data_IF_665615710936
#
_entry.id   IF_665615710936
#
_cell.length_a   1.000
_cell.length_b   1.000
_cell.length_c   1.000
_cell.angle_alpha   90.00
_cell.angle_beta   90.00
_cell.angle_gamma   90.00
#
_symmetry.space_group_name_H-M   'P 1'
#
loop_
_entity.id
_entity.type
_entity.pdbx_description
1 polymer ?
#
# COMPACT_ATOMS: atom_id res chain seq x y z
N UNK A 1 -10.06 1.62 12.43
CA UNK A 1 -10.42 0.00 11.62
C UNK A 1 -11.63 0.15 10.63
N UNK A 2 -12.74 0.93 10.94
CA UNK A 2 -14.22 1.12 9.75
C UNK A 2 -13.91 1.72 8.89
N UNK A 3 -13.02 2.56 8.42
CA UNK A 3 -12.41 3.39 7.46
C UNK A 3 -12.06 2.54 6.89
N UNK A 4 -11.03 1.65 7.02
CA UNK A 4 -10.07 0.69 5.82
C UNK A 4 -11.63 0.44 4.75
N UNK A 5 -12.57 -0.18 5.59
CA UNK A 5 -13.69 -1.08 5.05
C UNK A 5 -14.23 -0.31 4.07
N UNK A 6 -14.01 1.17 4.20
CA UNK A 6 -14.59 2.12 2.88
C UNK A 6 -14.05 2.40 2.08
N UNK A 7 -12.53 2.49 1.83
CA UNK A 7 -11.85 2.52 1.39
C UNK A 7 -11.73 1.06 0.32
N UNK A 8 -11.67 0.12 0.81
CA UNK A 8 -11.61 -1.33 0.31
C UNK A 8 -13.38 -1.54 -0.62
N UNK A 9 -14.34 -1.49 -0.32
CA UNK A 9 -15.33 -0.95 -1.00
C UNK A 9 -15.56 -0.35 -2.29
N UNK A 10 -14.72 0.73 -2.11
CA UNK A 10 -14.43 1.76 -3.46
C UNK A 10 -13.53 0.71 -3.96
N UNK A 11 -12.45 0.13 -4.12
CA UNK A 11 -11.43 -0.64 -4.52
C UNK A 11 -12.26 -2.09 -4.97
N UNK A 12 -12.99 -2.60 -4.59
CA UNK A 12 -12.79 -3.93 -4.74
C UNK A 12 -13.45 -4.01 -6.19
N UNK A 13 -14.14 -3.26 -6.33
CA UNK A 13 -14.85 -3.26 -7.60
C UNK A 13 -13.91 -3.21 -9.04
N UNK A 14 -13.10 -2.20 -8.75
CA UNK A 14 -12.16 -1.92 -9.91
C UNK A 14 -11.35 -2.85 -10.25
N UNK A 15 -10.70 -3.49 -8.86
CA UNK A 15 -9.44 -4.40 -8.40
C UNK A 15 -10.64 -6.42 -9.41
N UNK A 16 -11.42 -6.22 -9.22
CA UNK A 16 -12.34 -7.23 -9.79
C UNK A 16 -12.19 -7.10 -11.51
N UNK A 17 -12.46 -6.13 -12.05
CA UNK A 17 -12.69 -5.65 -13.44
C UNK A 17 -11.26 -5.21 -14.15
N UNK A 18 -10.35 -4.91 -13.20
CA UNK A 18 -8.66 -4.72 -13.98
C UNK A 18 -8.50 -6.11 -15.33
N UNK A 19 -8.51 -7.34 -14.24
CA UNK A 19 -8.01 -8.58 -15.01
C UNK A 19 -8.71 -8.79 -16.48
N UNK A 20 -9.98 -8.41 -16.28
CA UNK A 20 -10.42 -8.19 -17.73
C UNK A 20 -11.09 -7.18 -18.28
N UNK A 21 -10.44 -6.35 -17.86
CA UNK A 21 -10.42 -4.80 -18.60
C UNK A 21 -8.93 -5.16 -19.81
N UNK A 22 -7.71 -6.26 -18.61
CA UNK A 22 -6.42 -6.48 -19.34
C UNK A 22 -6.74 -7.23 -20.61
N UNK A 23 -7.30 -8.49 -20.29
CA UNK A 23 -7.36 -9.01 -21.34
C UNK A 23 -8.01 -8.27 -22.37
N UNK A 24 -9.15 -7.80 -22.09
CA UNK A 24 -9.79 -6.94 -23.44
C UNK A 24 -9.04 -6.28 -24.32
N UNK A 25 -8.07 -5.14 -23.29
CA UNK A 25 -7.54 -4.60 -24.22
C UNK A 25 -6.65 -4.97 -24.41
N UNK A 26 -5.75 -6.16 -24.14
CA UNK A 26 -4.74 -6.86 -24.89
C UNK A 26 -4.76 -7.55 -26.33
N UNK A 27 -6.59 -8.17 -25.90
CA UNK A 27 -7.23 -8.41 -27.75
C UNK A 27 -7.22 -6.95 -28.75
N UNK A 28 -7.80 -6.44 -28.12
CA UNK A 28 -8.06 -4.95 -29.07
C UNK A 28 -6.28 -4.84 -29.70
N UNK A 29 -5.62 -4.71 -28.78
CA UNK A 29 -4.27 -3.57 -29.08
C UNK A 29 -3.58 -5.17 -30.63
N UNK A 30 -3.86 -6.30 -29.83
CA UNK A 30 -3.25 -7.41 -30.94
C UNK A 30 -3.86 -7.10 -32.25
N UNK A 31 -5.21 -6.79 -32.15
CA UNK A 31 -6.10 -6.58 -33.50
C UNK A 31 -5.45 -5.34 -34.05
N UNK A 32 -5.01 -4.68 -33.61
CA UNK A 32 -4.85 -3.05 -34.47
C UNK A 32 -3.39 -3.37 -34.47
N UNK A 33 -2.42 -3.48 -34.17
CA UNK A 33 -0.89 -3.39 -34.01
C UNK A 33 -0.18 -4.98 -34.09
N UNK A 34 -1.39 -6.14 -34.30
CA UNK A 34 -0.36 -7.65 -34.61
C UNK A 34 0.52 -7.61 -33.48
N UNK A 35 1.63 -8.49 -33.96
CA UNK A 35 2.52 -9.26 -33.27
C UNK A 35 3.54 -7.95 -32.10
N UNK A 36 3.87 -6.93 -33.07
CA UNK A 36 4.49 -5.78 -32.56
C UNK A 36 3.91 -5.25 -31.07
N UNK A 37 2.56 -5.35 -30.92
CA UNK A 37 1.77 -5.04 -30.06
C UNK A 37 2.01 -5.67 -28.73
N UNK A 38 2.35 -6.71 -29.01
CA UNK A 38 2.94 -7.95 -27.32
C UNK A 38 4.17 -7.72 -26.92
N UNK A 39 5.15 -6.80 -27.97
CA UNK A 39 6.26 -6.43 -26.94
C UNK A 39 5.71 -5.29 -25.81
N UNK A 40 4.91 -4.98 -26.26
CA UNK A 40 4.34 -3.69 -25.27
C UNK A 40 3.33 -4.13 -24.30
N UNK A 41 2.95 -5.15 -24.53
CA UNK A 41 2.28 -6.01 -23.48
C UNK A 41 3.34 -6.85 -22.39
N UNK A 42 4.35 -7.11 -23.06
CA UNK A 42 5.34 -7.67 -22.37
C UNK A 42 6.56 -6.80 -20.84
N UNK A 43 6.35 -5.39 -21.82
CA UNK A 43 7.15 -4.80 -21.02
C UNK A 43 6.46 -3.96 -20.07
N UNK A 44 5.18 -4.02 -19.80
CA UNK A 44 3.84 -3.50 -19.04
C UNK A 44 3.97 -4.88 -17.95
N UNK A 45 3.86 -6.00 -18.23
CA UNK A 45 3.90 -6.88 -17.13
C UNK A 45 5.41 -7.38 -16.59
N UNK A 46 5.93 -6.48 -17.10
CA UNK A 46 7.77 -6.64 -16.47
C UNK A 46 7.87 -5.46 -15.52
N UNK A 47 7.28 -3.93 -15.96
CA UNK A 47 6.88 -3.14 -14.96
C UNK A 47 5.73 -3.62 -13.71
N UNK A 48 4.83 -4.43 -14.01
CA UNK A 48 4.02 -4.84 -13.13
C UNK A 48 4.44 -5.61 -11.85
N UNK A 49 5.39 -6.38 -12.38
CA UNK A 49 6.43 -7.50 -11.34
C UNK A 49 7.52 -6.35 -10.49
N UNK A 50 7.89 -5.01 -11.15
CA UNK A 50 8.62 -4.46 -10.55
C UNK A 50 8.15 -3.92 -9.66
N UNK A 51 6.55 -3.41 -9.71
CA UNK A 51 5.84 -3.05 -9.21
C UNK A 51 5.56 -3.38 -7.95
N UNK A 52 4.81 -4.80 -8.19
CA UNK A 52 4.51 -5.86 -6.87
C UNK A 52 5.83 -6.08 -6.21
N UNK A 53 7.10 -6.09 -6.40
CA UNK A 53 8.37 -5.79 -5.43
C UNK A 53 8.47 -4.82 -4.71
N UNK A 54 8.42 -3.48 -5.41
CA UNK A 54 8.15 -2.37 -4.82
C UNK A 54 6.91 -2.24 -3.44
N UNK A 55 6.00 -2.92 -3.95
CA UNK A 55 4.91 -2.50 -3.17
C UNK A 55 5.10 -3.46 -1.92
N UNK A 56 5.69 -4.65 -1.77
CA UNK A 56 6.00 -5.55 -0.99
C UNK A 56 7.19 -5.05 -0.15
N UNK A 57 7.99 -4.07 -0.89
CA UNK A 57 9.58 -3.62 0.24
C UNK A 57 8.51 -2.12 0.89
N UNK A 58 7.97 -1.33 0.51
CA UNK A 58 7.32 -0.81 1.06
C UNK A 58 6.27 -0.65 2.30
N UNK A 59 5.65 -1.99 2.20
CA UNK A 59 5.15 -2.75 3.38
C UNK A 59 5.46 -3.04 4.41
N UNK A 60 6.86 -3.76 3.70
CA UNK A 60 8.08 -4.28 4.78
C UNK A 60 8.63 -2.95 5.57
N UNK A 61 8.75 -1.63 4.97
CA UNK A 61 9.23 -0.48 5.36
C UNK A 61 8.40 0.27 6.58
N UNK A 62 6.99 0.27 5.86
CA UNK A 62 6.18 0.60 7.10
C UNK A 62 5.71 0.46 8.34
N UNK A 63 6.30 -0.93 8.13
CA UNK A 63 6.28 -1.87 9.50
C UNK A 63 6.97 -1.51 10.12
N UNK A 64 8.34 -1.57 9.97
CA UNK A 64 9.65 -0.88 10.50
C UNK A 64 9.55 0.72 10.96
N UNK A 65 8.82 1.52 10.46
CA UNK A 65 8.68 3.04 10.56
C UNK A 65 7.75 2.77 12.01
N UNK A 66 6.83 1.91 11.82
CA UNK A 66 5.81 2.13 12.86
C UNK A 66 6.57 1.86 14.06
N UNK A 67 7.42 0.84 14.09
CA UNK A 67 8.44 -0.26 15.47
C UNK A 67 9.18 0.58 16.02
N UNK A 68 9.88 1.60 14.96
CA UNK A 68 10.79 2.82 15.49
C UNK A 68 9.99 4.13 16.03
N UNK A 69 8.69 4.38 15.74
CA UNK A 69 7.92 5.61 15.82
C UNK A 69 7.33 5.40 17.59
N UNK A 70 7.51 3.91 17.61
CA UNK A 70 6.79 3.62 19.01
C UNK A 70 7.37 3.55 19.63
N UNK A 71 8.82 2.47 19.80
CA UNK A 71 9.75 2.72 20.94
C UNK A 71 10.03 4.43 20.89
N UNK A 72 10.26 5.31 19.79
CA UNK A 72 10.21 6.41 20.30
C UNK A 72 9.14 7.59 21.51
N UNK A 73 7.94 6.96 20.90
CA UNK A 73 6.69 7.62 21.87
C UNK A 73 7.06 6.76 23.34
N UNK A 74 7.35 5.48 23.51
CA UNK A 74 7.65 4.59 24.57
C UNK A 74 8.80 5.92 25.44
N UNK A 75 9.94 6.22 24.78
CA UNK A 75 11.08 7.05 25.44
C UNK A 75 10.74 8.21 25.75
N UNK A 76 9.69 8.88 24.98
CA UNK A 76 9.23 10.12 25.56
C UNK A 76 8.14 9.53 26.60
N UNK A 77 7.61 8.83 26.70
CA UNK A 77 6.36 9.11 28.03
C UNK A 77 7.53 8.33 29.24
N UNK A 78 8.74 7.63 28.91
CA UNK A 78 9.49 7.17 30.09
C UNK A 78 10.07 8.76 30.74
N UNK A 79 10.47 9.50 29.58
CA UNK A 79 11.33 11.06 29.70
C UNK A 79 10.50 11.65 30.84
N UNK A 80 9.02 11.92 30.14
CA UNK A 80 7.99 12.80 31.15
C UNK A 80 7.99 12.51 32.36
N UNK A 81 7.94 10.91 32.77
CA UNK A 81 7.50 10.35 34.08
C UNK A 81 8.72 10.65 34.32
N UNK A 82 10.08 10.80 34.51
CA UNK A 82 11.05 10.68 34.83
C UNK A 82 12.01 12.55 35.26
N UNK A 83 10.68 13.58 34.52
CA UNK A 83 11.20 14.72 34.17
C UNK A 83 12.30 15.26 35.57
N UNK A 84 11.44 14.91 36.92
CA UNK A 84 11.98 15.85 37.59
C UNK A 84 13.45 15.99 38.07
N UNK A 85 14.00 14.46 38.23
CA UNK A 85 15.31 14.11 38.33
C UNK A 85 15.88 14.10 37.35
N UNK A 86 15.55 14.53 35.66
CA UNK A 86 16.35 14.96 34.55
C UNK A 86 16.85 16.41 35.43
N UNK A 87 15.67 17.04 35.02
CA UNK A 87 16.08 18.57 35.86
C UNK A 87 16.84 18.69 36.81
N UNK A 88 16.94 18.07 38.55
CA UNK A 88 17.51 17.85 39.13
C UNK A 88 19.03 17.72 39.08
N UNK A 89 19.42 16.89 37.95
CA UNK A 89 20.73 16.91 37.69
C UNK A 89 21.04 17.72 36.14
N UNK A 90 20.17 18.21 35.71
CA UNK A 90 20.87 19.35 34.74
C UNK A 90 21.11 18.39 33.27
N UNK A 91 20.54 17.19 33.22
CA UNK A 91 20.76 15.84 32.46
C UNK A 91 20.12 16.31 30.92
N UNK A 92 19.76 17.39 30.77
CA UNK A 92 18.55 18.02 29.73
C UNK A 92 19.21 17.46 28.11
N UNK A 93 20.91 18.28 28.58
CA UNK A 93 21.58 18.30 27.12
C UNK A 93 22.01 17.02 26.55
N UNK A 94 22.24 15.98 27.48
CA UNK A 94 22.21 14.22 27.27
C UNK A 94 21.01 14.05 26.50
N UNK A 95 20.04 14.14 26.90
CA UNK A 95 18.73 13.78 26.98
C UNK A 95 18.06 13.87 25.20
N UNK A 96 18.67 14.91 25.19
CA UNK A 96 18.28 15.68 24.09
C UNK A 96 19.24 15.22 22.95
N UNK A 97 20.36 15.07 22.89
CA UNK A 97 21.46 14.08 22.10
C UNK A 97 20.76 12.89 22.00
N UNK A 98 20.10 12.00 22.76
CA UNK A 98 20.04 10.83 22.74
C UNK A 98 18.37 10.36 22.10
N UNK A 99 17.48 11.65 22.12
CA UNK A 99 16.15 11.79 21.29
C UNK A 99 16.58 12.13 19.86
N UNK A 100 16.99 12.87 19.68
CA UNK A 100 17.70 13.09 18.11
C UNK A 100 18.37 11.99 17.60
N UNK A 101 19.33 11.13 17.78
CA UNK A 101 20.18 9.96 17.61
C UNK A 101 18.73 8.86 17.45
N UNK A 102 17.57 8.58 18.00
CA UNK A 102 16.42 7.90 17.96
C UNK A 102 15.49 8.43 16.64
N UNK A 103 14.84 9.80 16.88
CA UNK A 103 14.87 10.85 15.33
C UNK A 103 15.66 10.33 14.27
N UNK A 104 16.68 10.59 14.30
CA UNK A 104 17.72 10.29 13.43
C UNK A 104 17.83 8.43 12.84
N UNK A 105 17.54 7.41 13.00
CA UNK A 105 17.18 6.37 12.63
C UNK A 105 15.66 6.37 12.50
N UNK A 106 14.83 6.47 12.81
CA UNK A 106 13.45 7.11 12.25
C UNK A 106 13.31 7.46 10.83
N UNK A 107 14.04 8.57 10.52
CA UNK A 107 13.97 9.68 9.70
C UNK A 107 14.91 9.13 8.42
N UNK A 108 15.72 8.35 8.68
CA UNK A 108 16.61 7.47 8.06
C UNK A 108 15.81 6.16 7.08
N UNK A 109 14.58 5.79 8.13
CA UNK A 109 13.99 4.57 7.70
C UNK A 109 12.70 5.49 6.77
N UNK A 110 12.20 6.43 7.32
CA UNK A 110 11.23 7.18 6.39
C UNK A 110 11.84 7.79 5.22
N UNK A 111 12.90 8.47 5.00
CA UNK A 111 13.97 8.57 4.00
C UNK A 111 13.51 7.36 2.64
N UNK A 112 13.67 6.09 3.12
CA UNK A 112 13.68 4.79 2.44
C UNK A 112 12.72 4.53 1.85
N UNK A 113 11.72 4.84 2.55
CA UNK A 113 9.89 4.85 1.76
C UNK A 113 9.63 5.79 1.17
N UNK A 114 10.24 6.96 1.52
CA UNK A 114 9.60 8.16 0.41
C UNK A 114 10.51 7.93 -0.67
N UNK A 115 11.36 7.37 -0.77
CA UNK A 115 12.06 7.13 -2.35
C UNK A 115 11.33 5.77 -2.92
N UNK A 116 10.90 5.43 -2.38
CA UNK A 116 9.83 3.90 -2.41
C UNK A 116 9.02 4.40 -2.98
N UNK A 117 8.17 5.74 -2.60
CA UNK A 117 7.06 5.98 -3.01
C UNK A 117 7.18 6.97 -4.21
N UNK A 118 8.30 7.68 -4.08
CA UNK A 118 8.62 8.56 -5.53
C UNK A 118 8.77 7.30 -6.39
N UNK A 119 9.15 6.14 -6.43
CA UNK A 119 9.73 5.49 -7.47
C UNK A 119 8.31 4.84 -7.85
N UNK A 120 7.71 4.54 -7.22
CA UNK A 120 5.67 3.95 -7.54
C UNK A 120 5.31 5.15 -8.38
N UNK A 121 5.26 6.64 -8.12
CA UNK A 121 4.73 7.61 -8.48
C UNK A 121 5.35 7.44 -10.07
N UNK A 122 6.85 7.57 -10.12
CA UNK A 122 7.20 7.60 -11.47
C UNK A 122 6.73 6.65 -12.36
N UNK A 123 6.97 4.85 -11.89
CA UNK A 123 6.55 3.86 -13.28
C UNK A 123 5.16 4.02 -13.29
N UNK A 124 3.76 5.03 -12.27
CA UNK A 124 3.25 4.87 -12.87
C UNK A 124 2.60 5.90 -14.04
N UNK A 125 3.37 6.81 -14.24
CA UNK A 125 3.33 8.09 -15.41
C UNK A 125 4.42 7.79 -16.72
N UNK A 126 5.23 6.89 -15.76
CA UNK A 126 6.34 6.73 -16.55
C UNK A 126 6.11 5.33 -17.87
N UNK A 127 5.20 4.42 -17.88
CA UNK A 127 5.34 3.66 -18.03
C UNK A 127 4.64 3.06 -19.48
N UNK A 128 3.49 4.11 -19.30
CA UNK A 128 2.37 4.05 -20.97
C UNK A 128 3.24 4.36 -21.73
N UNK A 129 4.26 5.89 -21.10
CA UNK A 129 5.40 6.56 -22.31
C UNK A 129 6.14 5.67 -22.86
N UNK A 130 7.17 4.93 -22.11
CA UNK A 130 8.15 3.86 -22.15
C UNK A 130 7.51 2.44 -23.17
N UNK A 131 6.20 2.07 -23.21
CA UNK A 131 5.56 0.98 -23.82
C UNK A 131 5.07 1.62 -25.02
N UNK A 132 4.61 2.90 -25.14
CA UNK A 132 4.41 3.18 -26.72
C UNK A 132 5.11 3.09 -27.29
N UNK A 133 6.75 4.26 -26.81
CA UNK A 133 8.04 3.91 -27.18
C UNK A 133 8.69 3.31 -27.83
N UNK A 134 8.46 1.89 -27.12
CA UNK A 134 9.05 0.27 -27.73
C UNK A 134 8.59 -0.39 -28.47
N UNK A 135 7.01 0.10 -28.54
CA UNK A 135 5.85 -0.54 -29.68
C UNK A 135 6.49 0.10 -30.76
N UNK A 136 6.48 1.92 -30.93
CA UNK A 136 6.55 2.09 -32.18
C UNK A 136 7.92 2.08 -32.87
N UNK A 137 9.08 1.96 -31.96
CA UNK A 137 10.26 0.98 -32.03
C UNK A 137 10.27 -0.39 -32.90
N UNK A 138 9.84 -1.04 -32.35
CA UNK A 138 9.63 -2.59 -32.91
C UNK A 138 8.86 -2.30 -34.42
N UNK A 139 8.11 -1.42 -34.60
CA UNK A 139 7.40 -0.98 -35.86
C UNK A 139 8.17 -0.85 -36.70
N UNK A 140 9.12 0.69 -36.69
CA UNK A 140 10.19 0.63 -37.09
C UNK A 140 10.83 0.04 -37.70
N UNK A 141 11.41 -0.84 -36.96
CA UNK A 141 12.39 -2.23 -36.85
C UNK A 141 11.78 -3.32 -37.80
N UNK A 142 10.72 -3.77 -37.69
CA UNK A 142 10.25 -4.30 -38.58
C UNK A 142 9.40 -4.20 -40.00
N UNK A 143 9.70 -3.19 -40.36
CA UNK A 143 9.17 -2.28 -41.59
C UNK A 143 7.60 -2.68 -41.87
N UNK A 144 6.92 -2.07 -40.46
CA UNK A 144 5.41 -2.23 -40.64
C UNK A 144 4.86 -1.15 -40.77
N UNK A 145 4.35 -0.90 -42.36
CA UNK A 145 3.50 0.33 -42.63
C UNK A 145 2.29 0.61 -41.17
N UNK A 146 2.02 1.80 -40.93
CA UNK A 146 1.51 1.90 -39.75
C UNK A 146 0.76 3.08 -40.14
N UNK A 147 -0.59 3.20 -40.07
CA UNK A 147 -1.68 4.68 -40.18
C UNK A 147 -1.62 5.33 -38.63
N UNK A 148 -1.05 6.67 -39.17
CA UNK A 148 -1.14 7.92 -37.56
C UNK A 148 -2.51 7.45 -36.88
N UNK A 149 -3.83 7.24 -37.50
CA UNK A 149 -4.85 6.66 -36.87
C UNK A 149 -4.70 5.28 -35.42
N UNK A 150 -4.25 4.28 -36.03
CA UNK A 150 -4.03 3.28 -35.27
C UNK A 150 -2.53 3.63 -34.05
N UNK A 151 -1.96 4.53 -34.56
CA UNK A 151 -1.19 5.36 -33.75
C UNK A 151 -1.96 5.64 -32.30
N UNK A 152 -2.75 6.48 -32.49
CA UNK A 152 -3.16 7.04 -31.64
C UNK A 152 -3.94 6.21 -30.66
N UNK A 153 -4.51 5.00 -31.82
CA UNK A 153 -5.50 4.07 -30.88
C UNK A 153 -4.72 3.51 -29.71
N UNK A 154 -3.60 2.96 -30.36
CA UNK A 154 -2.42 1.95 -29.55
C UNK A 154 -2.11 2.91 -28.16
N UNK A 155 -1.69 4.00 -28.84
CA UNK A 155 -1.29 5.39 -27.66
C UNK A 155 -2.69 5.56 -26.18
N UNK A 156 -3.64 5.44 -26.74
CA UNK A 156 -4.78 5.49 -25.76
C UNK A 156 -5.00 4.03 -24.78
N UNK A 157 -5.01 2.47 -25.51
CA UNK A 157 -5.20 1.58 -25.29
C UNK A 157 -3.61 1.38 -24.28
N UNK A 158 -2.93 1.34 -24.59
CA UNK A 158 -1.58 0.66 -23.96
C UNK A 158 -1.66 2.17 -22.61
N UNK A 159 -2.27 3.52 -22.90
CA UNK A 159 -2.35 3.75 -21.66
C UNK A 159 -3.09 3.66 -20.39
N UNK A 160 -4.36 3.00 -21.09
CA UNK A 160 -5.54 2.50 -20.21
C UNK A 160 -5.36 0.98 -19.63
N UNK A 161 -4.27 0.57 -20.25
CA UNK A 161 -3.71 -0.72 -19.83
C UNK A 161 -2.91 -0.84 -19.13
N UNK A 162 -2.07 0.38 -19.10
CA UNK A 162 -0.81 0.73 -18.13
C UNK A 162 -1.46 1.16 -16.52
N UNK A 163 -2.26 2.16 -16.33
CA UNK A 163 -3.44 2.34 -15.81
C UNK A 163 -4.23 1.21 -14.84
N UNK A 164 -4.93 0.38 -15.49
CA UNK A 164 -5.62 -0.92 -15.43
C UNK A 164 -4.63 -1.69 -14.23
N UNK A 165 -3.49 -2.00 -15.09
CA UNK A 165 -2.86 -3.29 -14.30
C UNK A 165 -2.01 -2.43 -13.20
N UNK A 166 -1.39 -1.23 -13.11
CA UNK A 166 -0.69 -0.42 -12.44
C UNK A 166 -1.57 -0.02 -10.71
N UNK A 167 -2.56 0.53 -11.62
CA UNK A 167 -3.05 1.28 -10.54
C UNK A 167 -3.87 0.43 -9.59
N UNK A 168 -4.86 -0.06 -10.16
CA UNK A 168 -5.91 -1.08 -9.13
C UNK A 168 -5.41 -2.38 -8.68
N UNK A 169 -4.50 -3.00 -9.38
CA UNK A 169 -3.95 -4.62 -8.68
C UNK A 169 -2.89 -4.03 -7.91
N UNK A 170 -1.98 -3.74 -7.82
CA UNK A 170 -1.05 -3.40 -7.21
C UNK A 170 -1.75 -2.94 -5.49
N UNK A 171 -2.34 -1.89 -5.70
CA UNK A 171 -2.85 -1.19 -4.76
C UNK A 171 -4.27 -2.17 -4.22
N UNK A 172 -5.20 -2.93 -4.85
CA UNK A 172 -6.15 -3.29 -4.23
C UNK A 172 -5.61 -4.57 -3.55
N UNK A 173 -4.56 -5.53 -3.88
CA UNK A 173 -4.13 -6.22 -3.06
C UNK A 173 -3.62 -5.83 -1.58
N UNK A 174 -2.99 -4.64 -1.35
CA UNK A 174 -2.59 -3.84 -0.20
C UNK A 174 -3.69 -3.73 -0.01
N UNK A 175 -4.78 -2.91 0.06
CA UNK A 175 -6.27 -2.47 0.70
C UNK A 175 -6.43 -4.06 1.01
N UNK A 176 -6.65 -4.86 0.58
CA UNK A 176 -7.49 -6.36 1.19
C UNK A 176 -6.70 -6.94 2.44
N UNK A 177 -5.29 -6.35 2.04
CA UNK A 177 -4.28 -7.19 3.27
C UNK A 177 -4.53 -6.57 4.25
N UNK A 178 -4.90 -5.13 4.38
CA UNK A 178 -4.94 -4.35 5.32
C UNK A 178 -6.50 -4.67 5.98
N UNK A 179 -7.32 -4.82 5.21
CA UNK A 179 -8.63 -5.00 5.41
C UNK A 179 -8.80 -6.44 6.26
N UNK A 180 -8.31 -7.41 5.85
CA UNK A 180 -7.99 -8.96 6.74
C UNK A 180 -7.75 -9.05 7.99
N UNK A 181 -6.73 -7.99 8.16
CA UNK A 181 -6.03 -7.87 9.34
C UNK A 181 -7.08 -6.62 10.45
N UNK A 182 -7.53 -5.84 9.80
CA UNK A 182 -8.88 -5.00 10.31
C UNK A 182 -10.14 -6.19 10.93
N UNK A 183 -10.35 -7.06 10.26
CA UNK A 183 -10.98 -8.11 10.01
C UNK A 183 -11.17 -8.34 11.51
N UNK A 184 -9.71 -9.40 11.28
CA UNK A 184 -9.15 -9.91 12.22
C UNK A 184 -9.09 -9.57 13.94
N UNK A 185 -8.87 -7.99 13.87
CA UNK A 185 -8.66 -7.08 15.28
C UNK A 185 -9.95 -6.80 15.53
N UNK A 186 -11.20 -6.77 15.07
CA UNK A 186 -12.84 -6.24 15.50
C UNK A 186 -13.28 -7.83 15.87
N UNK A 187 -12.79 -8.82 15.23
CA UNK A 187 -13.23 -9.97 15.91
C UNK A 187 -12.80 -10.67 16.88
N UNK A 188 -11.43 -10.46 17.20
CA UNK A 188 -10.79 -10.67 18.18
C UNK A 188 -11.53 -9.77 19.59
N UNK A 189 -11.83 -8.44 19.38
CA UNK A 189 -12.23 -7.25 20.25
C UNK A 189 -14.00 -7.87 20.76
N UNK A 190 -14.56 -8.19 19.19
CA UNK A 190 -16.17 -8.93 19.40
C UNK A 190 -16.48 -9.88 20.28
N UNK A 191 -14.99 -10.74 20.42
CA UNK A 191 -15.06 -12.04 20.75
C UNK A 191 -14.80 -12.43 22.12
N UNK A 192 -14.15 -11.03 22.89
CA UNK A 192 -13.57 -11.04 24.22
C UNK A 192 -15.03 -10.78 25.41
N UNK A 193 -14.84 -11.76 26.53
CA UNK A 193 -15.77 -11.99 27.30
C UNK A 193 -16.49 -10.93 27.93
N UNK A 194 -17.38 -10.86 27.95
CA UNK A 194 -18.29 -9.92 28.22
C UNK A 194 -18.23 -9.68 29.62
N UNK A 195 -18.09 -8.15 30.36
CA UNK A 195 -17.88 -8.34 31.55
C UNK A 195 -19.40 -7.98 32.46
N UNK A 196 -19.22 -9.50 33.65
CA UNK A 196 -20.72 -9.71 33.90
C UNK A 196 -19.94 -9.00 35.65
N UNK A 197 -20.89 -8.14 35.86
CA UNK A 197 -20.54 -7.52 37.11
C UNK A 197 -20.76 -8.64 38.34
N UNK A 198 -20.23 -8.76 39.18
CA UNK A 198 -20.24 -9.44 40.55
C UNK A 198 -20.85 -8.82 41.24
N UNK A 199 -22.86 -8.83 41.02
CA UNK A 199 -23.71 -8.45 41.87
C UNK A 199 -24.88 -8.87 41.25
N UNK A 200 -25.53 -10.11 41.83
CA UNK A 200 -27.22 -10.47 42.26
C UNK A 200 -27.00 -12.00 42.99
N UNK A 201 -26.10 -12.54 42.80
CA UNK A 201 -26.36 -13.76 43.32
C UNK A 201 -26.46 -14.03 45.23
N UNK A 202 -26.39 -12.76 45.81
CA UNK A 202 -26.56 -12.84 47.42
C UNK A 202 -28.19 -12.64 47.88
N UNK A 203 -28.99 -12.31 46.30
CA UNK A 203 -30.32 -11.57 46.75
C UNK A 203 -31.43 -12.91 46.78
N UNK A 204 -31.08 -14.27 45.77
CA UNK A 204 -31.90 -14.82 45.24
C UNK A 204 -31.94 -16.62 46.86
N UNK A 205 -31.04 -16.09 47.96
CA UNK A 205 -30.66 -16.77 48.82
C UNK A 205 -31.48 -17.00 50.06
N UNK A 206 -31.89 -15.64 50.10
CA UNK A 206 -33.02 -15.23 51.63
C UNK A 206 -34.52 -15.51 51.11
N UNK A 207 -35.04 -15.92 50.43
CA UNK A 207 -36.35 -15.72 49.99
C UNK A 207 -37.17 -17.72 50.09
N UNK A 208 -35.92 -18.46 50.43
CA UNK A 208 -36.83 -19.84 50.44
C UNK A 208 -36.14 -20.24 52.16
N UNK A 209 -36.85 -19.67 52.99
CA UNK A 209 -36.45 -19.73 54.61
C UNK A 209 -37.12 -18.62 55.75
N UNK A 210 -38.58 -18.77 55.39
CA UNK A 210 -40.20 -18.79 56.25
C UNK A 210 -40.65 -19.72 55.53
#
# INVERSE_FOLDING_TARGET
DVARFEFVSFMLMPMISAPFMSIILTYFTYKVGGLASLVGVGILLIILIIQFINANMTANYRIRVARQTDERVRLMDEIVLGIQVIKLYAWEKPFQIFIDYTRKLELNILRKVSYLRAAFMFFIVFSSRVTIFCVLLTFVLCDLQLEATSIFVLMVYFSQLAGSITAFVTRGFAEIAECMVSIRRIQTFLLQEEYVPLNNSDKDMKTSGV
#
